data_IF_298311861442
#
_entry.id   IF_298311861442
#
_cell.length_a   1.000
_cell.length_b   1.000
_cell.length_c   1.000
_cell.angle_alpha   90.00
_cell.angle_beta   90.00
_cell.angle_gamma   90.00
#
_symmetry.space_group_name_H-M   'P 1'
#
loop_
_entity.id
_entity.type
_entity.pdbx_description
1 polymer ?
#
# COMPACT_ATOMS: atom_id res chain seq x y z
N UNK A 1 -4.14 6.96 14.80
CA UNK A 1 -3.62 8.19 15.48
C UNK A 1 -4.45 9.57 15.37
N UNK A 2 -5.69 9.72 14.48
CA UNK A 2 -6.12 10.64 14.27
C UNK A 2 -7.37 10.82 15.46
N UNK A 3 -7.70 9.54 15.35
CA UNK A 3 -9.11 9.26 16.50
C UNK A 3 -8.99 8.97 17.79
N UNK A 4 -7.50 8.77 18.37
CA UNK A 4 -6.91 9.02 19.93
C UNK A 4 -6.74 10.91 19.79
N UNK A 5 -6.25 11.39 18.69
CA UNK A 5 -5.87 12.66 19.50
C UNK A 5 -7.42 13.22 19.35
N UNK A 6 -8.11 12.94 18.82
CA UNK A 6 -9.96 13.60 18.73
C UNK A 6 -10.33 13.40 19.47
N UNK A 7 -10.43 12.36 20.37
CA UNK A 7 -11.28 11.90 21.76
C UNK A 7 -10.57 12.70 22.81
N UNK A 8 -9.00 12.70 23.05
CA UNK A 8 -8.10 13.47 23.89
C UNK A 8 -8.29 14.94 23.53
N UNK A 9 -8.00 15.79 23.03
CA UNK A 9 -8.37 17.00 22.54
C UNK A 9 -9.58 17.90 22.34
N UNK A 10 -10.95 17.01 22.64
CA UNK A 10 -12.06 17.56 22.21
C UNK A 10 -13.04 17.19 23.46
N UNK A 11 -14.37 17.47 23.03
CA UNK A 11 -14.97 16.60 24.07
C UNK A 11 -15.59 15.59 24.04
N UNK A 12 -15.65 15.12 22.56
CA UNK A 12 -16.26 14.07 22.05
C UNK A 12 -15.22 12.43 22.50
N UNK A 13 -16.35 11.47 22.22
CA UNK A 13 -15.68 10.09 22.67
C UNK A 13 -14.51 9.44 21.57
N UNK A 14 -13.78 8.91 21.74
CA UNK A 14 -12.94 8.19 20.58
C UNK A 14 -13.50 7.58 19.82
N UNK A 15 -13.58 7.97 18.43
CA UNK A 15 -14.07 6.71 17.35
C UNK A 15 -13.31 5.45 17.75
N UNK A 16 -14.26 4.19 17.20
CA UNK A 16 -13.93 2.98 17.09
C UNK A 16 -13.32 2.58 16.20
N UNK A 17 -12.41 1.68 16.07
CA UNK A 17 -11.68 1.66 14.47
C UNK A 17 -11.55 -0.18 13.98
N UNK A 18 -12.03 -0.44 13.51
CA UNK A 18 -11.53 -1.44 12.95
C UNK A 18 -10.99 -1.86 11.94
N UNK A 19 -10.07 -2.80 11.46
CA UNK A 19 -9.09 -3.22 10.29
C UNK A 19 -9.96 -4.35 9.78
N UNK A 20 -11.14 -4.20 8.38
CA UNK A 20 -11.59 -4.86 7.90
C UNK A 20 -10.93 -4.95 6.02
N UNK A 21 -9.51 -3.85 6.14
CA UNK A 21 -9.43 -3.62 4.69
C UNK A 21 -10.08 -2.81 3.83
N UNK A 22 -9.67 -2.22 2.43
CA UNK A 22 -10.71 -0.95 1.60
C UNK A 22 -11.77 -1.52 1.22
N UNK A 23 -11.35 -2.83 0.53
CA UNK A 23 -13.13 -3.46 0.07
C UNK A 23 -14.07 -3.85 1.12
N UNK A 24 -13.01 -4.55 2.03
CA UNK A 24 -13.85 -5.18 2.93
C UNK A 24 -15.02 -4.39 3.79
N UNK A 25 -14.33 -2.86 4.40
CA UNK A 25 -14.80 -1.50 4.62
C UNK A 25 -15.92 -0.64 3.87
N UNK A 26 -15.51 -0.81 2.83
CA UNK A 26 -15.92 -0.29 1.78
C UNK A 26 -17.36 -0.71 1.21
N UNK A 27 -17.32 -1.99 1.35
CA UNK A 27 -18.55 -3.18 1.57
C UNK A 27 -19.50 -2.83 2.49
N UNK A 28 -18.81 -2.76 3.82
CA UNK A 28 -19.86 -2.89 4.94
C UNK A 28 -20.32 -1.53 5.28
N UNK A 29 -19.20 -0.45 4.70
CA UNK A 29 -19.74 0.84 4.80
C UNK A 29 -21.30 0.96 3.99
N UNK A 30 -21.37 0.02 2.84
CA UNK A 30 -22.31 0.35 1.81
C UNK A 30 -23.79 -0.41 2.01
N UNK A 31 -23.34 -1.18 3.19
CA UNK A 31 -24.55 -2.19 3.68
C UNK A 31 -25.86 -1.18 3.98
N UNK A 32 -25.81 0.10 4.17
CA UNK A 32 -26.86 0.93 4.47
C UNK A 32 -26.33 1.93 5.41
N UNK A 33 -27.48 2.69 6.02
CA UNK A 33 -27.87 3.42 7.08
C UNK A 33 -27.78 3.31 9.07
N UNK A 34 -27.95 1.53 8.63
CA UNK A 34 -28.49 1.65 10.02
C UNK A 34 -27.29 1.87 11.01
N UNK A 35 -27.01 0.91 12.00
CA UNK A 35 -26.61 1.44 13.65
C UNK A 35 -25.37 0.04 13.41
N UNK A 36 -25.58 -0.91 12.66
CA UNK A 36 -24.77 -1.74 12.12
C UNK A 36 -23.64 -1.63 11.02
N UNK A 37 -23.44 -0.33 10.65
CA UNK A 37 -22.30 0.01 9.76
C UNK A 37 -21.77 0.60 10.15
N UNK A 38 -20.65 0.48 9.65
CA UNK A 38 -19.48 2.47 9.76
C UNK A 38 -20.14 3.40 9.45
N UNK A 39 -19.63 4.42 10.04
CA UNK A 39 -20.39 5.64 9.50
C UNK A 39 -19.43 6.42 8.64
N UNK A 40 -17.69 6.16 9.20
CA UNK A 40 -16.66 6.53 8.03
C UNK A 40 -16.07 5.09 7.56
N UNK A 41 -15.52 5.18 6.50
CA UNK A 41 -14.27 4.15 6.49
C UNK A 41 -13.18 4.32 5.43
N UNK A 42 -12.01 3.61 5.71
CA UNK A 42 -11.05 4.62 4.79
C UNK A 42 -10.52 3.65 3.53
N UNK A 43 -9.92 4.00 2.77
CA UNK A 43 -9.86 3.08 1.50
C UNK A 43 -8.43 3.54 1.21
N UNK A 44 -7.35 3.17 0.75
CA UNK A 44 -6.04 3.22 -0.30
C UNK A 44 -6.15 3.05 -1.72
N UNK A 45 -7.75 3.27 -1.99
CA UNK A 45 -8.16 3.91 -3.45
C UNK A 45 -8.99 4.43 -3.10
N UNK A 46 -9.68 4.95 -4.43
CA UNK A 46 -11.09 5.44 -4.79
C UNK A 46 -12.01 4.53 -4.73
N UNK A 47 -12.75 4.88 -3.87
CA UNK A 47 -14.39 3.93 -4.40
C UNK A 47 -14.56 3.74 -5.89
N UNK A 48 -15.27 2.63 -5.78
CA UNK A 48 -15.75 2.08 -8.02
C UNK A 48 -16.71 2.36 -7.93
N UNK A 49 -17.01 2.60 -9.31
CA UNK A 49 -18.49 2.92 -9.74
C UNK A 49 -19.60 1.73 -8.92
N UNK A 50 -19.35 0.57 -9.04
CA UNK A 50 -20.04 -0.60 -8.61
C UNK A 50 -20.37 -0.63 -7.01
N UNK A 51 -19.02 -0.23 -6.38
CA UNK A 51 -19.00 -0.09 -4.84
C UNK A 51 -20.33 1.32 -4.39
N UNK A 52 -20.22 2.10 -5.13
CA UNK A 52 -21.10 3.35 -4.88
C UNK A 52 -22.06 3.03 -5.54
N UNK A 53 -22.82 2.24 -6.53
CA UNK A 53 -23.79 1.79 -6.75
C UNK A 53 -24.26 1.26 -6.06
N UNK A 54 -23.38 0.03 -5.39
CA UNK A 54 -24.18 -0.82 -4.07
C UNK A 54 -24.73 0.08 -2.82
N UNK A 55 -23.68 1.31 -2.31
CA UNK A 55 -23.95 1.84 -1.48
C UNK A 55 -25.36 3.17 -2.06
N UNK A 56 -25.27 3.43 -3.20
CA UNK A 56 -26.91 4.06 -3.20
C UNK A 56 -28.21 3.34 -3.49
N UNK A 57 -28.08 1.80 -4.11
CA UNK A 57 -28.97 0.74 -3.73
C UNK A 57 -29.32 0.50 -2.41
N UNK A 58 -28.37 0.41 -1.54
CA UNK A 58 -28.69 0.06 0.10
C UNK A 58 -29.25 1.49 0.60
N UNK A 59 -29.41 2.75 0.12
CA UNK A 59 -29.50 3.98 0.40
C UNK A 59 -28.52 4.59 0.85
N UNK A 60 -27.00 4.31 1.00
CA UNK A 60 -26.10 5.11 1.64
C UNK A 60 -26.19 6.52 0.44
N UNK A 61 -26.64 7.02 0.12
CA UNK A 61 -26.92 8.10 -1.09
C UNK A 61 -25.83 9.12 -0.86
N UNK A 62 -26.24 9.75 0.33
CA UNK A 62 -25.47 10.93 0.61
C UNK A 62 -23.74 10.57 0.90
N UNK A 63 -22.69 10.55 0.31
CA UNK A 63 -21.35 10.27 0.25
C UNK A 63 -20.53 11.44 0.10
N UNK A 64 -19.64 11.89 1.22
CA UNK A 64 -18.88 12.82 1.23
C UNK A 64 -17.04 11.87 0.99
N UNK A 65 -16.54 12.22 -0.19
CA UNK A 65 -15.79 11.94 -0.41
C UNK A 65 -14.53 12.68 0.23
N UNK A 66 -13.82 12.38 0.47
CA UNK A 66 -12.13 13.30 0.98
C UNK A 66 -10.94 12.43 0.85
N UNK A 67 -10.24 13.13 -0.48
CA UNK A 67 -8.84 13.06 0.02
C UNK A 67 -8.04 13.10 1.06
N UNK A 68 -7.19 12.31 1.32
CA UNK A 68 -6.34 12.04 2.87
C UNK A 68 -4.87 12.87 2.34
N UNK A 69 -4.23 12.07 1.54
CA UNK A 69 -3.01 12.56 0.89
C UNK A 69 -2.42 11.38 0.10
N UNK A 70 -1.38 10.74 0.07
CA UNK A 70 -0.94 9.90 -0.38
C UNK A 70 0.06 8.81 0.37
N UNK A 71 0.49 7.84 -0.40
CA UNK A 71 1.24 6.95 0.63
C UNK A 71 1.76 6.29 -0.21
N UNK A 72 3.47 6.49 0.03
CA UNK A 72 4.64 6.04 -1.44
C UNK A 72 5.90 5.36 -0.73
N UNK A 73 6.49 4.63 -1.58
CA UNK A 73 7.97 3.97 -0.88
C UNK A 73 8.91 4.10 -1.72
N UNK A 74 9.65 4.63 -1.36
CA UNK A 74 11.48 4.62 -2.37
C UNK A 74 11.96 3.77 -2.22
N UNK A 75 12.52 3.18 -3.35
CA UNK A 75 13.70 2.51 -3.54
C UNK A 75 15.00 3.30 -3.56
N UNK A 76 16.00 3.47 -2.89
CA UNK A 76 16.94 4.65 -2.72
C UNK A 76 18.13 3.81 -2.60
N UNK A 77 19.25 4.55 -3.03
CA UNK A 77 20.89 4.65 -2.63
C UNK A 77 21.29 5.74 -2.84
N UNK A 78 22.74 5.29 -1.96
CA UNK A 78 23.42 6.32 -2.03
C UNK A 78 23.41 7.60 -2.69
N UNK A 79 23.85 8.92 -2.72
CA UNK A 79 23.97 10.17 -3.80
C UNK A 79 25.35 10.15 -4.35
N UNK A 80 26.01 9.28 -3.85
CA UNK A 80 27.36 8.93 -4.26
C UNK A 80 27.75 7.80 -5.67
N UNK A 81 26.47 6.86 -5.12
CA UNK A 81 26.34 5.89 -6.18
C UNK A 81 25.22 6.02 -7.87
N UNK A 82 25.22 5.86 -8.60
CA UNK A 82 24.98 5.91 -9.80
C UNK A 82 22.82 5.57 -9.64
N UNK A 83 22.34 6.06 -9.96
CA UNK A 83 20.68 5.99 -9.66
C UNK A 83 20.70 4.48 -10.68
N UNK A 84 19.64 3.82 -9.69
CA UNK A 84 19.35 2.64 -10.24
C UNK A 84 17.93 3.00 -11.54
N UNK A 85 17.80 2.02 -12.26
CA UNK A 85 16.78 2.27 -12.89
C UNK A 85 16.07 0.60 -12.83
N UNK A 86 15.11 0.64 -12.17
CA UNK A 86 14.69 -0.93 -11.76
C UNK A 86 12.92 -1.15 -12.66
N UNK A 87 12.37 -1.90 -13.25
CA UNK A 87 11.22 -2.31 -13.70
C UNK A 87 10.74 -3.16 -12.12
N UNK A 88 9.28 -2.58 -11.70
CA UNK A 88 9.19 -3.83 -10.61
C UNK A 88 8.98 -5.44 -10.61
N UNK A 89 9.21 -5.60 -12.04
CA UNK A 89 9.50 -6.50 -12.28
C UNK A 89 10.86 -7.16 -11.62
N UNK A 90 11.67 -6.52 -11.82
CA UNK A 90 13.27 -6.29 -11.61
C UNK A 90 13.22 -6.31 -9.89
N UNK A 91 12.57 -5.94 -9.25
CA UNK A 91 12.16 -5.47 -7.65
C UNK A 91 11.99 -7.24 -6.92
N UNK A 92 10.78 -7.36 -7.91
CA UNK A 92 10.43 -8.68 -7.36
C UNK A 92 11.45 -9.86 -7.84
N UNK A 93 11.94 -9.71 -8.89
CA UNK A 93 13.15 -10.81 -9.00
C UNK A 93 14.41 -11.18 -8.43
N UNK A 94 14.62 -9.87 -7.77
CA UNK A 94 15.34 -9.46 -7.09
C UNK A 94 15.56 -10.01 -5.39
N UNK A 95 14.15 -9.53 -5.09
CA UNK A 95 13.80 -9.92 -3.88
C UNK A 95 12.92 -11.18 -3.36
N UNK A 96 11.88 -11.61 -3.94
CA UNK A 96 11.31 -12.43 -3.81
C UNK A 96 11.86 -14.04 -3.25
N UNK A 97 10.68 -14.35 -2.29
CA UNK A 97 11.33 -15.58 -1.56
C UNK A 97 11.75 -16.95 -2.48
N UNK A 98 10.61 -17.19 -3.80
CA UNK A 98 10.73 -17.59 -4.64
C UNK A 98 10.30 -17.44 -5.88
N UNK A 99 10.82 -17.77 -6.94
CA UNK A 99 11.26 -17.13 -8.77
C UNK A 99 10.47 -18.31 -9.26
N UNK A 100 9.35 -17.86 -10.50
CA UNK A 100 9.91 -18.90 -11.47
C UNK A 100 11.43 -20.01 -12.44
N UNK A 101 11.00 -20.68 -12.02
CA UNK A 101 12.65 -21.52 -12.57
C UNK A 101 12.35 -21.82 -14.25
N UNK A 102 13.20 -22.37 -14.43
CA UNK A 102 13.00 -22.50 -16.12
C UNK A 102 12.35 -23.82 -16.61
N UNK A 103 11.85 -24.50 -16.11
CA UNK A 103 10.60 -25.15 -15.61
C UNK A 103 8.85 -24.82 -15.73
N UNK A 104 8.96 -23.48 -15.19
CA UNK A 104 7.69 -22.65 -14.74
C UNK A 104 7.26 -23.11 -13.16
N UNK A 105 8.22 -23.88 -12.44
CA UNK A 105 7.38 -23.92 -10.94
C UNK A 105 8.36 -22.87 -10.31
N UNK A 106 8.04 -22.50 -9.18
CA UNK A 106 8.47 -21.93 -8.19
C UNK A 106 10.03 -22.83 -7.48
N UNK A 107 11.32 -21.71 -7.49
CA UNK A 107 12.24 -22.34 -7.13
C UNK A 107 12.46 -20.92 -5.99
N UNK A 108 13.51 -21.71 -4.79
CA UNK A 108 14.19 -20.72 -4.11
C UNK A 108 14.81 -19.38 -5.06
N UNK A 109 15.23 -18.24 -5.16
CA UNK A 109 15.97 -16.99 -5.44
C UNK A 109 17.14 -17.41 -5.94
N UNK A 110 17.79 -18.17 -6.73
CA UNK A 110 18.98 -17.82 -7.10
C UNK A 110 20.03 -16.81 -6.78
N UNK A 111 19.27 -15.55 -7.93
CA UNK A 111 20.04 -13.93 -7.97
C UNK A 111 20.81 -13.99 -6.39
N UNK A 112 22.18 -13.31 -7.27
CA UNK A 112 23.19 -12.95 -6.24
C UNK A 112 23.14 -11.56 -5.87
N UNK A 113 23.47 -11.35 -7.81
CA UNK A 113 24.16 -9.99 -7.95
C UNK A 113 22.48 -9.30 -9.00
N UNK A 114 22.59 -8.54 -9.04
CA UNK A 114 21.87 -7.50 -9.45
C UNK A 114 21.75 -7.49 -11.44
N UNK A 115 23.14 -8.08 -11.88
CA UNK A 115 23.47 -8.24 -13.20
C UNK A 115 22.58 -9.91 -13.54
N UNK A 116 22.62 -10.40 -12.24
CA UNK A 116 21.77 -11.81 -12.26
C UNK A 116 20.00 -11.77 -12.54
N UNK A 117 19.54 -10.64 -12.31
CA UNK A 117 17.97 -10.23 -12.56
C UNK A 117 17.86 -9.74 -13.88
N UNK A 118 18.93 -8.67 -14.31
CA UNK A 118 18.59 -7.67 -15.24
C UNK A 118 20.02 -7.46 -15.85
N UNK A 119 20.02 -8.00 -17.08
CA UNK A 119 21.85 -7.91 -17.56
C UNK A 119 22.38 -6.43 -18.01
N UNK A 120 21.56 -5.00 -17.91
CA UNK A 120 21.88 -4.03 -17.68
C UNK A 120 21.96 -3.30 -16.68
N UNK A 121 21.84 -4.41 -15.62
CA UNK A 121 22.07 -4.03 -14.10
C UNK A 121 23.09 -3.95 -13.82
N UNK A 122 23.82 -3.24 -12.82
CA UNK A 122 25.46 -3.24 -12.36
C UNK A 122 25.25 -5.03 -11.78
N UNK A 123 27.21 -5.22 -12.11
CA UNK A 123 27.24 -6.73 -11.05
C UNK A 123 27.40 -6.65 -9.90
N UNK A 124 27.12 -5.75 -9.01
CA UNK A 124 27.31 -5.78 -7.46
C UNK A 124 25.85 -6.82 -7.07
N UNK A 125 26.43 -7.22 -5.91
CA UNK A 125 25.93 -8.17 -4.87
C UNK A 125 24.50 -7.37 -4.58
N UNK A 126 23.01 -7.90 -4.50
CA UNK A 126 22.33 -7.62 -4.25
C UNK A 126 22.04 -7.42 -2.34
N UNK A 127 22.22 -6.13 -2.49
CA UNK A 127 21.86 -5.85 -0.67
C UNK A 127 20.96 -4.96 -0.65
N UNK A 128 19.73 -5.18 0.02
CA UNK A 128 18.79 -4.03 0.20
C UNK A 128 18.50 -4.22 1.84
N UNK A 129 18.52 -2.85 2.25
CA UNK A 129 18.04 -2.59 3.73
C UNK A 129 16.53 -2.43 3.38
N UNK A 130 15.93 -2.80 4.68
CA UNK A 130 14.63 -2.26 4.26
C UNK A 130 13.67 -2.67 5.59
N UNK A 131 12.45 -2.25 6.23
CA UNK A 131 11.68 -2.39 7.50
C UNK A 131 11.43 -3.79 7.71
N UNK A 132 11.36 -4.15 9.04
CA UNK A 132 10.98 -5.82 9.60
C UNK A 132 9.56 -5.80 8.85
N UNK A 133 9.45 -7.39 9.37
CA UNK A 133 7.32 -7.67 8.86
C UNK A 133 6.74 -7.28 9.32
N UNK A 134 6.71 -6.49 10.50
CA UNK A 134 5.98 -5.74 11.90
C UNK A 134 5.54 -4.40 10.83
N UNK A 135 6.38 -3.36 10.15
CA UNK A 135 6.18 -2.20 9.88
C UNK A 135 5.21 -2.15 8.59
N UNK A 136 4.64 -0.85 8.73
CA UNK A 136 3.11 -0.77 7.45
C UNK A 136 4.28 -0.74 6.20
N UNK A 137 5.35 0.32 6.24
CA UNK A 137 6.07 0.45 5.09
C UNK A 137 6.73 -0.88 4.57
N UNK A 138 6.57 -1.86 4.96
CA UNK A 138 7.12 -3.36 4.31
C UNK A 138 6.14 -3.98 4.09
N UNK A 139 4.64 -3.93 4.84
CA UNK A 139 3.33 -4.02 4.03
C UNK A 139 3.05 -3.59 2.32
N UNK A 140 3.20 -2.11 2.89
CA UNK A 140 2.87 -1.76 1.60
C UNK A 140 4.02 -1.72 0.82
N UNK A 141 5.14 -2.43 0.90
CA UNK A 141 6.12 -1.94 -0.35
C UNK A 141 5.86 -3.73 -0.95
N UNK A 142 5.31 -4.95 -0.05
CA UNK A 142 4.83 -6.26 -0.60
C UNK A 142 3.61 -5.95 -1.49
N UNK A 143 2.80 -5.22 -1.31
CA UNK A 143 1.69 -4.75 -2.00
C UNK A 143 2.28 -4.16 -3.35
N UNK A 144 2.48 -2.98 -3.49
CA UNK A 144 2.59 -2.41 -4.68
C UNK A 144 3.56 -2.32 -5.36
N UNK A 145 5.01 -2.98 -4.79
CA UNK A 145 6.33 -3.34 -5.14
C UNK A 145 6.39 -4.49 -5.65
N UNK A 146 6.20 -5.58 -4.72
CA UNK A 146 6.76 -6.92 -5.11
C UNK A 146 5.20 -7.60 -5.53
N UNK A 147 3.96 -7.16 -5.20
CA UNK A 147 2.59 -7.57 -5.90
C UNK A 147 2.89 -7.19 -6.86
N UNK A 148 2.99 -5.93 -7.19
CA UNK A 148 3.36 -5.22 -8.64
C UNK A 148 4.08 -6.00 -9.84
N UNK A 149 5.38 -6.30 -9.17
CA UNK A 149 6.68 -6.96 -10.51
C UNK A 149 5.87 -8.56 -10.66
N UNK A 150 5.40 -9.15 -9.52
CA UNK A 150 4.53 -10.57 -9.61
C UNK A 150 3.84 -10.73 -10.70
N UNK A 151 2.66 -9.52 -10.97
CA UNK A 151 1.95 -9.45 -11.93
C UNK A 151 2.33 -9.48 -13.28
N UNK A 152 3.64 -9.22 -13.47
CA UNK A 152 4.65 -9.31 -14.72
C UNK A 152 5.13 -10.64 -14.96
N UNK A 153 4.80 -11.08 -14.06
CA UNK A 153 4.87 -12.52 -14.44
C UNK A 153 3.71 -13.38 -14.50
N UNK A 154 3.70 -13.91 -16.18
CA UNK A 154 2.23 -14.37 -16.93
C UNK A 154 1.23 -15.44 -15.46
N UNK A 155 2.35 -16.51 -15.62
CA UNK A 155 1.54 -17.62 -14.60
C UNK A 155 0.97 -16.68 -13.36
N UNK A 156 2.04 -16.17 -12.50
CA UNK A 156 1.26 -15.34 -11.10
C UNK A 156 0.22 -14.62 -11.21
N UNK A 157 0.30 -13.93 -12.89
CA UNK A 157 -1.00 -12.91 -12.78
C UNK A 157 -2.24 -13.80 -13.23
N UNK A 158 -2.30 -15.07 -13.97
CA UNK A 158 -3.32 -15.61 -14.40
C UNK A 158 -3.87 -16.57 -13.18
N UNK A 159 -2.85 -16.70 -12.14
CA UNK A 159 -3.63 -17.51 -10.65
C UNK A 159 -4.24 -16.19 -10.31
N UNK A 160 -3.95 -15.29 -9.66
CA UNK A 160 -4.08 -13.98 -9.39
C UNK A 160 -5.84 -13.46 -9.60
N UNK A 161 -5.94 -13.47 -10.86
CA UNK A 161 -7.00 -13.12 -11.55
C UNK A 161 -8.31 -14.06 -11.41
N UNK A 162 -7.76 -15.24 -11.04
CA UNK A 162 -9.29 -16.15 -10.25
C UNK A 162 -10.07 -15.96 -9.56
N UNK A 163 -11.54 -15.73 -9.72
CA UNK A 163 -12.40 -15.57 -8.29
C UNK A 163 -12.79 -16.88 -7.51
N UNK A 164 -12.94 -16.32 -6.19
CA UNK A 164 -13.45 -17.88 -5.50
C UNK A 164 -13.97 -19.17 -5.85
N UNK A 165 -14.82 -18.64 -6.70
CA UNK A 165 -15.49 -19.97 -7.53
C UNK A 165 -15.01 -20.66 -8.31
N UNK A 166 -13.42 -20.38 -8.87
CA UNK A 166 -12.75 -20.98 -10.03
C UNK A 166 -11.79 -21.75 -8.69
N UNK A 167 -12.26 -22.54 -7.82
CA UNK A 167 -11.21 -23.37 -7.01
C UNK A 167 -10.38 -24.73 -7.87
N UNK A 168 -11.08 -25.07 -8.65
CA UNK A 168 -10.20 -26.08 -9.79
C UNK A 168 -8.47 -25.55 -10.51
N UNK A 169 -9.35 -23.97 -10.90
CA UNK A 169 -8.20 -23.53 -11.59
C UNK A 169 -7.25 -23.16 -10.72
N UNK A 170 -7.91 -22.49 -9.95
CA UNK A 170 -6.71 -22.41 -8.69
C UNK A 170 -5.67 -23.43 -8.48
N UNK A 171 -5.93 -24.67 -8.07
CA UNK A 171 -5.45 -25.50 -7.22
C UNK A 171 -4.79 -26.16 -8.72
N UNK A 172 -5.20 -26.10 -9.76
CA UNK A 172 -4.39 -26.51 -11.17
C UNK A 172 -3.22 -25.57 -11.22
N UNK A 173 -3.55 -24.79 -11.43
CA UNK A 173 -2.72 -23.11 -11.22
C UNK A 173 -1.51 -23.22 -10.32
N UNK A 174 -1.86 -23.93 -8.90
CA UNK A 174 -1.09 -23.81 -7.66
C UNK A 174 0.41 -25.52 -8.19
N UNK A 175 -0.40 -26.64 -8.72
CA UNK A 175 0.13 -27.40 -9.28
C UNK A 175 1.17 -27.19 -10.37
N UNK A 176 1.29 -26.47 -11.24
CA UNK A 176 2.09 -26.32 -12.12
C UNK A 176 2.77 -24.97 -11.63
N UNK A 177 2.99 -24.09 -10.46
CA UNK A 177 3.74 -23.02 -10.05
C UNK A 177 4.39 -24.15 -8.96
N UNK A 178 4.24 -25.58 -8.80
CA UNK A 178 4.61 -26.25 -7.66
C UNK A 178 4.52 -26.32 -6.45
N UNK A 179 3.56 -25.38 -6.01
CA UNK A 179 2.80 -25.27 -4.45
C UNK A 179 2.27 -26.66 -3.99
N UNK A 180 2.86 -26.35 -2.76
CA UNK A 180 2.06 -27.59 -1.80
C UNK A 180 0.86 -27.14 -1.56
N UNK A 181 -0.14 -28.78 -2.40
CA UNK A 181 -1.94 -28.72 -1.98
C UNK A 181 -2.70 -28.24 -1.09
N UNK A 182 -1.75 -28.58 -0.08
CA UNK A 182 -2.52 -27.91 1.74
C UNK A 182 -1.80 -26.73 1.42
N UNK A 183 -1.35 -25.57 0.60
CA UNK A 183 -1.60 -24.01 1.19
C UNK A 183 -3.14 -23.37 0.64
N UNK A 184 -3.31 -23.78 -0.07
CA UNK A 184 -5.26 -23.65 -0.71
C UNK A 184 -6.25 -24.05 0.91
N UNK A 185 -5.85 -25.28 1.41
CA UNK A 185 -6.59 -25.66 2.64
C UNK A 185 -6.64 -24.80 3.83
N UNK A 186 -4.80 -24.33 3.51
CA UNK A 186 -5.17 -23.38 4.92
C UNK A 186 -5.81 -22.39 5.06
N UNK A 187 -4.93 -21.75 3.93
CA UNK A 187 -6.01 -20.24 3.76
C UNK A 187 -7.47 -20.45 3.69
N UNK A 188 -7.89 -21.61 3.49
CA UNK A 188 -9.52 -21.48 3.49
C UNK A 188 -10.16 -21.88 4.93
N UNK A 189 -9.35 -22.71 6.03
CA UNK A 189 -9.51 -22.52 7.08
C UNK A 189 -9.41 -21.32 8.18
N UNK A 190 -8.08 -20.24 7.71
CA UNK A 190 -7.79 -19.35 7.97
C UNK A 190 -8.76 -18.27 7.62
N UNK A 191 -9.23 -18.38 6.83
CA UNK A 191 -10.52 -16.83 6.03
C UNK A 191 -11.80 -17.35 6.51
N UNK A 192 -12.07 -18.77 6.82
CA UNK A 192 -13.22 -19.42 6.94
C UNK A 192 -14.42 -18.90 6.14
N UNK A 193 -13.73 -19.45 4.68
CA UNK A 193 -14.28 -19.08 3.41
C UNK A 193 -13.03 -19.65 2.12
N UNK A 194 -13.86 -20.17 1.00
CA UNK A 194 -13.44 -20.48 -0.14
C UNK A 194 -12.10 -19.01 -0.12
N UNK A 195 -10.76 -19.26 -0.42
CA UNK A 195 -10.08 -18.42 -1.32
C UNK A 195 -9.72 -18.23 -3.09
N UNK A 196 -9.65 -17.24 -2.98
CA UNK A 196 -9.48 -16.55 -4.13
C UNK A 196 -8.15 -16.65 -4.50
N UNK A 197 -8.13 -16.80 -6.45
CA UNK A 197 -6.69 -16.72 -6.60
C UNK A 197 -5.41 -15.36 -6.23
N UNK A 198 -6.40 -14.48 -6.07
CA UNK A 198 -5.29 -13.36 -5.25
C UNK A 198 -4.98 -13.74 -4.18
N UNK A 199 -5.80 -14.16 -3.06
CA UNK A 199 -4.97 -14.68 -2.20
C UNK A 199 -4.28 -16.04 -2.07
N UNK A 200 -4.11 -16.98 -2.75
CA UNK A 200 -2.87 -17.97 -3.08
C UNK A 200 -1.74 -16.88 -3.76
N UNK A 201 -1.63 -15.85 -5.04
CA UNK A 201 -1.04 -15.22 -5.10
C UNK A 201 -0.28 -14.60 -4.23
N UNK A 202 -0.90 -13.58 -3.20
CA UNK A 202 0.02 -12.92 -2.35
C UNK A 202 1.06 -14.07 -1.29
N UNK A 203 0.30 -15.14 -1.01
CA UNK A 203 1.38 -16.05 -0.05
C UNK A 203 3.00 -15.87 -0.91
N UNK A 204 2.95 -15.96 -2.24
CA UNK A 204 3.92 -16.02 -3.35
C UNK A 204 4.59 -14.79 -3.45
N UNK A 205 3.66 -13.90 -4.04
CA UNK A 205 4.30 -12.46 -4.46
C UNK A 205 4.96 -11.54 -3.17
N UNK A 206 4.14 -11.69 -2.12
CA UNK A 206 4.22 -10.75 -1.13
C UNK A 206 5.92 -11.44 -0.10
N UNK A 207 6.31 -12.56 -0.48
CA UNK A 207 6.91 -13.41 0.24
C UNK A 207 8.40 -13.11 -0.43
N UNK A 208 9.19 -12.52 0.60
CA UNK A 208 10.76 -11.98 0.65
C UNK A 208 11.52 -12.58 0.82
N UNK A 209 12.77 -12.97 0.04
CA UNK A 209 13.70 -13.90 0.56
C UNK A 209 14.77 -13.23 2.26
N UNK A 210 15.10 -14.63 2.61
CA UNK A 210 15.20 -14.23 4.01
C UNK A 210 17.50 -14.97 3.82
N UNK A 211 17.45 -14.95 2.81
CA UNK A 211 19.06 -15.36 2.69
C UNK A 211 20.25 -14.52 2.49
N UNK A 212 19.90 -13.43 3.23
CA UNK A 212 20.49 -12.01 3.50
C UNK A 212 21.14 -11.47 2.13
N UNK A 213 20.38 -11.14 1.00
CA UNK A 213 20.01 -10.44 0.56
C UNK A 213 19.26 -8.90 0.40
N UNK A 214 18.04 -9.58 1.11
CA UNK A 214 17.17 -8.32 2.12
C UNK A 214 17.70 -8.56 3.77
N UNK A 215 18.17 -7.60 3.86
CA UNK A 215 18.58 -6.81 5.57
C UNK A 215 17.28 -6.47 6.46
N UNK A 216 16.49 -6.63 7.09
CA UNK A 216 15.95 -6.07 8.19
C UNK A 216 16.82 -5.26 8.88
N UNK A 217 16.47 -3.56 8.81
CA UNK A 217 16.83 -2.66 9.07
C UNK A 217 16.01 -2.18 10.90
N UNK A 218 15.20 -2.73 10.85
CA UNK A 218 14.75 -1.82 11.99
C UNK A 218 13.58 -1.13 12.07
N UNK A 219 12.56 -0.72 12.76
CA UNK A 219 11.36 0.09 12.28
C UNK A 219 11.79 1.76 12.21
N UNK A 220 13.36 1.97 12.57
CA UNK A 220 13.72 3.45 12.23
C UNK A 220 13.96 3.59 10.81
N UNK A 221 13.13 4.09 9.70
CA UNK A 221 13.38 4.71 8.21
C UNK A 221 15.25 5.44 8.35
N UNK A 222 15.16 6.17 9.26
CA UNK A 222 16.39 7.25 9.01
C UNK A 222 17.39 6.19 9.31
N UNK A 223 17.33 4.93 9.69
CA UNK A 223 18.71 4.17 10.20
C UNK A 223 18.90 3.67 8.99
N UNK A 224 17.87 3.43 7.97
CA UNK A 224 18.41 2.74 6.47
C UNK A 224 18.84 3.33 5.72
N UNK A 225 18.59 4.94 5.75
CA UNK A 225 19.07 6.42 5.21
C UNK A 225 20.77 6.29 5.30
N UNK A 226 21.31 6.57 7.09
CA UNK A 226 22.28 6.59 7.27
C UNK A 226 23.10 5.79 7.12
N UNK A 227 22.70 3.92 7.02
CA UNK A 227 23.69 3.17 6.37
C UNK A 227 23.48 3.28 4.91
N UNK A 228 23.04 3.42 4.24
CA UNK A 228 23.10 3.65 2.76
C UNK A 228 23.94 5.05 2.20
N UNK A 229 23.85 6.04 3.01
CA UNK A 229 25.02 7.01 2.91
C UNK A 229 26.40 6.09 3.45
N UNK A 230 26.59 5.18 4.09
CA UNK A 230 28.07 4.84 4.40
C UNK A 230 28.30 3.52 3.06
N UNK A 231 27.49 3.32 2.84
CA UNK A 231 27.37 1.52 1.53
C UNK A 231 26.86 2.22 0.36
N UNK A 232 27.83 2.33 -0.65
CA UNK A 232 26.84 3.23 -1.97
C UNK A 232 26.57 1.68 -2.85
N UNK A 233 26.93 0.71 -2.65
CA UNK A 233 26.43 -0.86 -3.05
C UNK A 233 24.74 -1.05 -2.53
N UNK A 234 24.75 -0.87 -1.58
CA UNK A 234 22.86 -1.16 -1.25
C UNK A 234 21.99 -0.61 -1.54
N UNK A 235 20.78 -0.90 -1.71
CA UNK A 235 19.79 -0.09 -1.42
C UNK A 235 19.02 -0.43 -0.97
N UNK A 236 18.00 0.92 -0.41
CA UNK A 236 17.18 1.06 0.57
C UNK A 236 15.76 0.98 0.77
N UNK A 237 14.93 0.42 0.98
CA UNK A 237 13.35 0.89 1.18
C UNK A 237 12.54 1.61 2.44
N UNK A 238 12.03 2.34 2.00
CA UNK A 238 11.68 3.32 3.40
C UNK A 238 9.99 4.17 2.96
N UNK A 239 9.72 4.57 3.69
CA UNK A 239 8.66 5.68 3.28
C UNK A 239 9.06 7.26 2.24
N UNK A 240 8.39 7.17 1.19
CA UNK A 240 8.67 8.36 0.54
C UNK A 240 9.42 9.85 1.31
N UNK A 241 9.13 10.11 2.21
CA UNK A 241 8.83 11.35 2.88
C UNK A 241 10.58 11.32 3.29
N UNK A 242 11.30 10.52 3.65
CA UNK A 242 12.50 9.95 3.95
C UNK A 242 13.43 10.32 3.35
N UNK A 243 12.94 10.09 1.40
CA UNK A 243 13.56 10.40 0.73
C UNK A 243 13.71 11.62 0.70
N UNK A 244 13.04 12.25 0.54
CA UNK A 244 12.67 14.11 0.25
C UNK A 244 13.41 14.89 1.39
N UNK A 245 13.10 14.46 3.14
CA UNK A 245 13.88 14.77 4.03
C UNK A 245 15.79 14.62 3.89
N UNK A 246 16.27 13.69 3.08
CA UNK A 246 17.96 13.09 3.40
C UNK A 246 17.77 13.19 1.72
N UNK A 247 17.54 14.44 0.97
CA UNK A 247 18.02 14.27 -0.82
C UNK A 247 19.56 14.76 -0.60
N UNK A 248 20.57 15.23 0.34
CA UNK A 248 21.86 15.43 0.27
C UNK A 248 22.36 13.84 0.72
N UNK A 249 21.89 12.97 1.22
CA UNK A 249 22.61 12.10 1.37
C UNK A 249 22.26 10.54 0.33
N UNK A 250 20.84 10.56 -0.22
CA UNK A 250 20.31 9.52 -0.89
C UNK A 250 19.35 10.08 -2.03
N UNK A 251 19.74 9.27 -3.20
CA UNK A 251 18.70 9.33 -4.31
C UNK A 251 17.47 8.32 -4.81
N UNK A 252 16.47 8.30 -4.75
CA UNK A 252 15.48 7.66 -5.71
C UNK A 252 15.64 7.01 -6.65
N UNK A 253 15.22 5.50 -6.62
CA UNK A 253 15.74 4.41 -8.01
C UNK A 253 14.48 5.38 -8.83
N UNK A 254 14.77 4.94 -9.82
CA UNK A 254 13.56 5.58 -11.22
C UNK A 254 12.86 3.75 -11.26
N UNK A 255 11.96 3.90 -10.83
CA UNK A 255 10.84 3.00 -11.06
C UNK A 255 10.35 2.75 -12.44
N UNK A 256 10.34 1.73 -13.59
CA UNK A 256 9.42 1.62 -14.57
C UNK A 256 9.50 2.87 -15.60
N UNK A 257 10.60 3.54 -15.21
CA UNK A 257 10.70 4.97 -15.94
C UNK A 257 10.50 6.18 -15.28
N UNK A 258 9.26 6.01 -14.37
CA UNK A 258 9.05 7.13 -13.24
C UNK A 258 10.06 7.40 -12.13
N UNK A 259 10.46 8.64 -11.77
CA UNK A 259 11.36 9.35 -10.77
C UNK A 259 10.62 9.33 -9.83
N UNK A 260 10.77 8.75 -8.34
CA UNK A 260 9.94 9.18 -7.23
C UNK A 260 10.07 10.50 -6.52
N UNK A 261 8.80 11.44 -6.87
CA UNK A 261 8.56 12.63 -6.64
C UNK A 261 7.69 13.10 -6.04
N UNK A 262 7.44 14.16 -5.51
CA UNK A 262 5.46 14.54 -5.44
C UNK A 262 4.85 14.55 -6.29
N UNK A 263 5.28 15.61 -7.39
CA UNK A 263 4.04 15.05 -8.15
C UNK A 263 4.04 13.83 -8.98
N UNK A 264 5.14 12.99 -9.25
CA UNK A 264 4.44 11.57 -9.84
C UNK A 264 3.95 11.06 -9.20
N UNK A 265 3.65 11.25 -7.60
CA UNK A 265 3.24 10.27 -5.99
C UNK A 265 1.68 10.88 -6.81
N UNK A 266 1.40 11.97 -6.64
CA UNK A 266 0.67 13.28 -6.54
C UNK A 266 -0.71 12.66 -7.58
N UNK A 267 0.38 12.64 -8.77
CA UNK A 267 0.12 12.08 -10.23
C UNK A 267 -1.11 10.94 -10.12
N UNK A 268 -0.38 9.93 -9.43
CA UNK A 268 -0.42 8.83 -9.64
C UNK A 268 0.41 7.55 -10.38
N UNK A 269 1.55 8.12 -11.00
CA UNK A 269 2.02 7.74 -12.20
C UNK A 269 3.38 7.25 -11.20
N UNK A 270 3.79 7.25 -10.04
CA UNK A 270 5.19 6.77 -9.61
C UNK A 270 4.14 4.96 -8.74
N UNK A 271 4.92 3.98 -9.74
CA UNK A 271 4.15 2.46 -9.25
C UNK A 271 4.08 2.21 -7.68
N UNK A 272 4.52 2.80 -6.95
CA UNK A 272 5.07 2.53 -5.36
C UNK A 272 4.25 3.26 -4.41
N UNK A 273 2.52 4.27 -4.90
CA UNK A 273 2.24 4.69 -4.48
C UNK A 273 0.78 4.33 -4.64
N UNK A 274 0.23 5.26 -3.91
CA UNK A 274 -1.65 4.82 -3.74
C UNK A 274 -2.55 6.33 -3.06
N UNK A 275 -2.77 6.48 -4.08
CA UNK A 275 -3.74 7.72 -2.88
C UNK A 275 -4.68 7.51 -1.45
N UNK A 276 -4.71 7.56 -0.95
CA UNK A 276 -5.61 7.61 0.58
C UNK A 276 -7.13 7.97 0.66
N UNK A 277 -7.69 7.85 0.82
CA UNK A 277 -9.27 8.66 1.17
C UNK A 277 -10.19 7.98 2.55
N UNK A 278 -10.99 9.03 2.96
CA UNK A 278 -11.97 8.44 3.62
C UNK A 278 -13.36 8.62 3.30
N UNK A 279 -14.49 8.22 3.42
CA UNK A 279 -15.76 8.35 3.13
C UNK A 279 -16.64 8.52 4.36
N UNK A 280 -17.48 9.84 4.47
CA UNK A 280 -18.50 9.90 5.37
C UNK A 280 -19.82 9.42 4.90
N UNK A 281 -20.60 8.81 5.63
CA UNK A 281 -22.47 8.77 5.16
C UNK A 281 -22.72 10.11 5.80
N UNK A 282 -22.95 10.88 5.12
CA UNK A 282 -24.09 12.48 5.28
C UNK A 282 -25.20 11.59 6.33
N UNK A 283 -25.55 10.51 5.90
CA UNK A 283 -26.98 10.76 6.56
C UNK A 283 -26.63 10.50 8.24
N UNK A 284 -25.80 10.20 8.93
CA UNK A 284 -25.21 10.20 10.15
C UNK A 284 -24.87 11.26 10.62
N UNK A 285 -24.51 12.34 9.59
CA UNK A 285 -24.43 13.80 10.68
C UNK A 285 -25.00 14.07 10.48
N UNK A 286 -24.65 15.23 12.04
CA UNK A 286 -25.71 15.79 13.16
C UNK A 286 -26.91 14.66 13.72
N UNK A 287 -26.76 13.23 13.38
CA UNK A 287 -27.53 12.53 14.18
C UNK A 287 -26.19 11.51 15.16
N UNK A 288 -25.43 11.15 14.48
CA UNK A 288 -24.18 10.79 15.62
C UNK A 288 -23.18 11.70 15.64
N UNK A 289 -22.75 12.09 17.53
CA UNK A 289 -22.09 13.56 17.72
C UNK A 289 -20.45 13.33 17.46
N UNK A 290 -19.94 14.05 16.96
CA UNK A 290 -18.44 14.14 16.24
C UNK A 290 -18.25 13.98 15.38
N UNK A 291 -19.35 13.44 13.97
CA UNK A 291 -18.50 12.97 13.19
C UNK A 291 -18.15 14.08 12.13
N UNK A 292 -18.78 15.30 11.89
CA UNK A 292 -18.41 16.34 11.39
C UNK A 292 -17.11 17.18 11.46
N UNK A 293 -16.66 17.05 13.10
CA UNK A 293 -16.01 17.43 13.94
C UNK A 293 -14.64 16.60 14.09
N UNK A 294 -14.74 15.40 13.75
CA UNK A 294 -13.87 14.31 13.79
C UNK A 294 -13.13 14.67 12.37
N UNK A 295 -14.16 14.73 11.35
CA UNK A 295 -13.82 15.04 9.80
C UNK A 295 -12.72 16.02 9.52
N UNK A 296 -13.21 17.21 10.34
CA UNK A 296 -12.57 18.26 10.42
C UNK A 296 -11.15 18.60 10.98
N UNK A 297 -11.27 18.03 11.81
CA UNK A 297 -9.88 17.27 12.78
C UNK A 297 -8.81 16.47 11.92
N UNK A 298 -9.41 15.64 11.33
CA UNK A 298 -8.73 15.16 10.17
C UNK A 298 -7.87 15.65 9.04
N UNK A 299 -9.01 16.37 8.52
CA UNK A 299 -8.43 17.72 7.51
C UNK A 299 -7.90 18.51 7.97
N UNK A 300 -7.73 18.91 9.21
CA UNK A 300 -6.96 20.04 9.51
C UNK A 300 -5.29 20.29 9.22
N UNK A 301 -5.34 21.51 9.25
CA UNK A 301 -3.60 21.84 8.35
C UNK A 301 -2.73 21.23 9.62
N UNK A 302 -3.27 21.07 10.73
CA UNK A 302 -2.18 20.71 12.07
C UNK A 302 -2.32 18.75 11.91
N UNK A 303 -3.22 18.58 11.02
CA UNK A 303 -3.19 16.78 11.28
C UNK A 303 -2.78 16.60 9.46
N UNK A 304 -3.08 16.96 8.36
CA UNK A 304 -2.94 16.75 6.97
C UNK A 304 -1.88 17.74 6.48
N UNK A 305 -1.87 18.58 6.55
CA UNK A 305 -1.00 19.94 6.03
C UNK A 305 0.78 19.59 6.42
N UNK A 306 1.58 19.76 5.87
CA UNK A 306 2.49 19.85 5.17
C UNK A 306 3.61 19.81 6.82
N UNK A 307 3.42 20.82 7.53
CA UNK A 307 3.92 20.56 9.17
C UNK A 307 3.16 19.85 10.20
N UNK A 308 2.15 18.84 9.67
CA UNK A 308 1.12 18.13 10.29
C UNK A 308 1.56 16.83 10.87
N UNK A 309 1.03 16.50 12.02
CA UNK A 309 1.39 14.95 12.54
C UNK A 309 1.04 13.74 11.96
N UNK A 310 0.57 13.85 10.66
CA UNK A 310 0.29 12.38 9.81
C UNK A 310 1.64 12.91 8.78
N UNK A 311 1.91 13.97 7.86
CA UNK A 311 3.51 13.63 7.33
C UNK A 311 4.63 13.21 8.43
N UNK A 312 4.96 13.56 9.52
CA UNK A 312 5.80 12.64 10.74
C UNK A 312 5.18 11.21 11.05
N UNK A 313 4.20 10.82 10.56
CA UNK A 313 3.96 9.31 10.22
C UNK A 313 4.02 8.69 8.62
N UNK A 314 4.49 9.29 8.15
CA UNK A 314 4.88 8.71 6.48
C UNK A 314 3.46 9.38 5.44
N UNK A 315 2.90 9.86 5.69
CA UNK A 315 2.10 10.20 4.79
C UNK A 315 2.70 11.44 4.18
N UNK A 316 2.54 11.26 3.03
CA UNK A 316 2.63 12.37 1.78
C UNK A 316 1.31 13.10 1.65
N UNK A 317 1.59 14.72 1.76
CA UNK A 317 0.57 15.32 2.14
C UNK A 317 -0.15 15.65 0.91
N UNK A 318 -1.32 16.81 0.99
CA UNK A 318 -1.91 17.11 -0.56
C UNK A 318 -1.20 18.48 -0.90
N UNK A 319 -1.30 19.13 -1.78
CA UNK A 319 -1.35 20.14 -2.30
C UNK A 319 -2.10 20.82 -1.68
N UNK A 320 -1.44 22.56 -1.37
CA UNK A 320 -2.37 23.43 -0.90
C UNK A 320 -3.80 23.49 -1.61
N UNK A 321 -4.05 23.26 -2.62
CA UNK A 321 -5.45 23.28 -2.97
C UNK A 321 -6.06 22.28 -3.14
N UNK A 322 -5.41 20.77 -2.77
CA UNK A 322 -6.13 19.95 -2.33
C UNK A 322 -6.08 19.88 -1.29
N UNK A 323 -5.58 20.15 -0.18
CA UNK A 323 -6.05 20.09 1.51
C UNK A 323 -7.32 20.65 1.46
N UNK A 324 -7.30 22.66 0.76
CA UNK A 324 -8.52 23.42 0.94
C UNK A 324 -9.70 22.30 0.54
N UNK A 325 -9.58 22.06 -0.74
CA UNK A 325 -11.23 21.28 -0.86
C UNK A 325 -11.42 20.51 -0.07
N UNK A 326 -10.65 19.17 0.24
CA UNK A 326 -10.96 18.45 0.89
C UNK A 326 -11.46 18.64 2.56
N UNK A 327 -11.03 19.89 2.71
CA UNK A 327 -11.63 20.53 4.22
C UNK A 327 -12.81 20.88 3.86
N UNK A 328 -13.43 21.83 2.36
CA UNK A 328 -14.16 22.46 1.92
C UNK A 328 -15.38 21.43 1.70
N UNK A 329 -14.92 20.48 1.31
CA UNK A 329 -15.95 19.32 0.71
C UNK A 329 -15.95 18.40 2.36
N UNK A 330 -15.69 18.49 3.28
CA UNK A 330 -15.55 18.02 4.08
C UNK A 330 -17.10 19.47 5.57
N UNK A 331 -16.26 20.13 5.56
CA UNK A 331 -17.10 21.73 6.12
C UNK A 331 -18.26 21.81 5.14
N UNK A 332 -19.11 21.60 4.16
CA UNK A 332 -19.89 21.57 3.53
C UNK A 332 -20.52 20.36 3.23
N UNK A 333 -20.15 19.10 3.88
CA UNK A 333 -20.94 17.79 3.33
C UNK A 333 -20.82 17.64 1.58
N UNK A 334 -19.97 18.48 1.11
CA UNK A 334 -20.06 18.15 -0.36
C UNK A 334 -20.30 16.37 -0.74
N UNK A 335 -21.67 16.49 -1.62
CA UNK A 335 -21.42 14.53 -1.76
C UNK A 335 -20.93 14.54 -2.96
N UNK A 336 -19.99 13.48 -3.18
CA UNK A 336 -19.21 12.59 -4.40
C UNK A 336 -20.37 12.26 -5.54
N UNK A 337 -20.01 12.77 -6.39
CA UNK A 337 -20.84 12.81 -8.02
C UNK A 337 -19.49 11.52 -8.84
N UNK A 338 -20.40 10.59 -9.04
CA UNK A 338 -19.66 9.65 -9.71
C UNK A 338 -20.71 9.17 -11.39
#
# INVERSE_FOLDING_TARGET
>A
VVAERFGRSTGFKTPKIESTGSGGGLKLFCKGVGANTPDITNSSRRIKKSEYDDCQANGVTGIVEVLIGYDGIALANASSAPVFKLSLKDVYLALAKDIPGADGKLIANPYKTWKDVNPTLPATRIEVLGPPPTSGTRDAFAELAMGGGAKAIPALKALRDLEAEQEAEIRQSMAQLGMPAGVYDALKEQKGKAPKGEDVFNTIAYAVREDGAYIEAGENDNLIVQKLAANPDAVGIFGFSFLEENGDKVHGSVIDGVTPTFDTIADGDYPISRPLYFYIKKAHVGKIPGIQEYALEFTSEKAMGEDGYLPEKGLIPLAEEELAKAEADVRNMNTLSM
#
